data_IF_725360920448
#
_entry.id   IF_725360920448
#
_cell.length_a   1.000
_cell.length_b   1.000
_cell.length_c   1.000
_cell.angle_alpha   90.00
_cell.angle_beta   90.00
_cell.angle_gamma   90.00
#
_symmetry.space_group_name_H-M   'P 1'
#
loop_
_entity.id
_entity.type
_entity.pdbx_description
1 polymer ?
#
# COMPACT_ATOMS: atom_id res chain seq x y z
N UNK A 1 21.08 -76.21 42.06
CA UNK A 1 20.17 -74.86 42.53
C UNK A 1 20.76 -74.35 41.17
N UNK A 2 19.31 -73.77 40.48
CA UNK A 2 19.10 -72.94 39.79
C UNK A 2 18.42 -71.47 40.46
N UNK A 3 19.37 -70.52 40.15
CA UNK A 3 18.76 -69.27 40.78
C UNK A 3 18.36 -68.77 39.01
N UNK A 4 17.21 -68.62 39.24
CA UNK A 4 16.37 -67.32 37.99
C UNK A 4 16.80 -66.07 38.29
N UNK A 5 17.46 -65.58 37.49
CA UNK A 5 17.71 -63.68 37.21
C UNK A 5 16.49 -62.87 36.71
N UNK A 6 15.74 -62.57 37.53
CA UNK A 6 14.28 -61.90 36.72
C UNK A 6 14.94 -60.46 36.08
N UNK A 7 15.27 -60.54 35.18
CA UNK A 7 15.59 -58.99 34.31
C UNK A 7 14.51 -57.45 34.39
N UNK A 8 14.40 -57.14 34.92
CA UNK A 8 13.76 -55.56 35.28
C UNK A 8 13.82 -55.02 34.05
N UNK A 9 13.17 -54.89 32.80
CA UNK A 9 13.63 -53.54 31.71
C UNK A 9 12.51 -52.56 32.40
N UNK A 10 12.87 -51.28 32.80
CA UNK A 10 12.48 -50.55 33.14
C UNK A 10 12.08 -49.41 30.93
N UNK A 11 11.04 -49.81 30.86
CA UNK A 11 10.51 -48.85 29.95
C UNK A 11 10.44 -47.32 30.23
N UNK A 12 11.35 -46.42 29.76
CA UNK A 12 11.31 -45.35 30.22
C UNK A 12 10.55 -44.78 29.21
N UNK A 13 8.83 -44.37 29.29
CA UNK A 13 7.89 -43.54 28.97
C UNK A 13 8.75 -42.28 28.40
N UNK A 14 9.12 -42.02 27.32
CA UNK A 14 9.48 -40.52 26.75
C UNK A 14 8.51 -39.47 26.62
N UNK A 15 7.39 -39.08 27.75
CA UNK A 15 6.52 -38.03 27.64
C UNK A 15 7.24 -36.91 26.21
N UNK A 16 6.76 -36.75 24.97
CA UNK A 16 7.19 -35.82 24.01
C UNK A 16 5.64 -34.90 24.08
N UNK A 17 5.73 -33.69 25.13
CA UNK A 17 4.79 -32.68 24.93
C UNK A 17 4.90 -32.09 23.58
N UNK A 18 3.84 -32.32 22.90
CA UNK A 18 3.99 -31.36 21.93
C UNK A 18 3.63 -29.64 22.15
N UNK A 19 4.77 -28.69 21.70
CA UNK A 19 4.30 -27.03 22.30
C UNK A 19 3.12 -26.89 21.13
N UNK A 20 2.39 -26.75 21.54
CA UNK A 20 1.16 -26.50 20.51
C UNK A 20 1.18 -24.69 20.67
N UNK A 21 2.29 -24.54 19.29
CA UNK A 21 2.11 -22.99 19.19
C UNK A 21 1.26 -22.32 18.73
N UNK A 22 0.22 -21.39 20.42
CA UNK A 22 -1.13 -20.89 20.04
C UNK A 22 -0.73 -19.72 19.18
N UNK A 23 -1.11 -19.06 18.15
CA UNK A 23 -1.80 -18.45 17.17
C UNK A 23 -1.80 -17.27 18.27
N UNK A 24 -1.94 -16.19 17.63
CA UNK A 24 -2.24 -14.68 18.70
C UNK A 24 -3.84 -14.57 18.19
N UNK A 25 -4.51 -14.31 19.26
CA UNK A 25 -5.97 -13.98 19.08
C UNK A 25 -6.52 -13.33 17.46
N UNK A 26 -5.57 -12.04 16.96
CA UNK A 26 -5.68 -11.52 16.33
C UNK A 26 -5.44 -12.76 14.78
N UNK A 27 -4.55 -13.57 14.71
CA UNK A 27 -4.14 -14.38 13.51
C UNK A 27 -5.38 -15.96 13.52
N UNK A 28 -5.88 -15.92 14.72
CA UNK A 28 -6.77 -17.13 14.56
C UNK A 28 -8.83 -16.25 14.02
N UNK A 29 -8.63 -15.13 14.72
CA UNK A 29 -10.02 -14.42 14.11
C UNK A 29 -9.74 -14.13 12.89
N UNK A 30 -8.41 -13.61 12.07
CA UNK A 30 -7.79 -13.32 10.49
C UNK A 30 -8.56 -14.93 10.13
N UNK A 31 -7.74 -15.79 10.05
CA UNK A 31 -8.05 -17.16 9.91
C UNK A 31 -9.49 -17.70 9.89
N UNK A 32 -10.45 -17.38 10.57
CA UNK A 32 -11.38 -17.80 10.70
C UNK A 32 -12.66 -16.57 9.35
N UNK A 33 -12.40 -15.35 10.11
CA UNK A 33 -13.10 -14.43 9.50
C UNK A 33 -12.59 -14.04 7.86
N UNK A 34 -11.21 -13.79 7.55
CA UNK A 34 -10.73 -13.26 6.23
C UNK A 34 -10.45 -13.97 5.65
N UNK A 35 -9.53 -15.41 5.96
CA UNK A 35 -8.76 -16.14 5.31
C UNK A 35 -9.51 -16.99 4.13
N UNK A 36 -10.72 -16.97 3.86
CA UNK A 36 -11.75 -17.66 3.20
C UNK A 36 -11.67 -16.97 1.79
N UNK A 37 -10.60 -15.42 2.06
CA UNK A 37 -10.51 -14.48 0.76
C UNK A 37 -9.22 -14.47 0.90
N UNK A 38 -8.48 -13.88 1.69
CA UNK A 38 -7.27 -13.57 1.58
C UNK A 38 -6.13 -14.17 2.18
N UNK A 39 -5.26 -14.21 1.42
CA UNK A 39 -3.95 -15.10 1.92
C UNK A 39 -3.08 -14.42 2.24
N UNK A 40 -2.45 -14.78 3.76
CA UNK A 40 -1.18 -14.42 4.05
C UNK A 40 -0.33 -14.53 3.52
N UNK A 41 -0.02 -15.83 3.09
CA UNK A 41 1.65 -15.69 2.31
C UNK A 41 1.19 -15.21 0.69
N UNK A 42 2.55 -15.46 -0.08
CA UNK A 42 1.86 -15.22 -1.84
C UNK A 42 1.30 -16.44 -1.88
N UNK A 43 0.65 -16.13 -3.15
CA UNK A 43 -0.08 -17.69 -3.83
C UNK A 43 0.98 -17.69 -4.82
N UNK A 44 1.14 -19.20 -5.02
CA UNK A 44 2.15 -19.59 -6.19
C UNK A 44 1.38 -19.26 -7.53
N UNK A 45 -0.01 -19.99 -7.49
CA UNK A 45 -0.83 -19.54 -8.58
C UNK A 45 -2.12 -18.15 -8.39
N UNK A 46 -1.51 -17.31 -8.95
CA UNK A 46 -2.48 -15.98 -9.20
C UNK A 46 -3.85 -16.15 -9.86
N UNK A 47 -4.15 -17.59 -10.64
CA UNK A 47 -5.40 -17.83 -11.52
C UNK A 47 -6.48 -18.09 -10.49
N UNK A 48 -6.23 -18.51 -9.41
CA UNK A 48 -7.35 -19.27 -8.17
C UNK A 48 -8.00 -18.33 -7.12
N UNK A 49 -6.98 -16.88 -7.05
CA UNK A 49 -6.68 -16.13 -5.92
C UNK A 49 -8.70 -15.31 -6.19
N UNK A 50 -9.46 -15.33 -5.68
CA UNK A 50 -10.52 -14.29 -5.63
C UNK A 50 -10.41 -12.65 -4.71
N UNK A 51 -9.25 -12.64 -4.06
CA UNK A 51 -8.69 -11.68 -3.06
C UNK A 51 -7.15 -11.37 -3.09
N UNK A 52 -7.24 -9.78 -3.27
CA UNK A 52 -5.70 -9.95 -3.03
C UNK A 52 -5.27 -9.89 -1.88
N UNK A 53 -4.11 -10.59 -2.08
CA UNK A 53 -3.30 -11.18 -1.00
C UNK A 53 -3.05 -10.06 0.10
N UNK A 54 -2.65 -10.55 1.83
CA UNK A 54 -2.75 -9.34 2.58
C UNK A 54 -1.39 -8.99 2.74
N UNK A 55 -0.62 -9.13 2.24
CA UNK A 55 1.40 -8.90 2.46
C UNK A 55 0.74 -7.46 1.07
N UNK A 56 0.34 -7.47 0.40
CA UNK A 56 0.23 -6.65 -1.45
C UNK A 56 -1.27 -5.37 -0.32
N UNK A 57 -2.25 -5.67 0.17
CA UNK A 57 -3.06 -4.89 0.80
C UNK A 57 -2.44 -3.83 1.96
N UNK A 58 -1.70 -4.93 2.90
CA UNK A 58 -1.18 -3.66 3.79
C UNK A 58 0.08 -2.91 3.85
N UNK A 59 0.96 -3.13 2.06
CA UNK A 59 1.79 -2.51 1.62
C UNK A 59 1.46 -1.34 1.78
N UNK A 60 0.36 -1.48 0.75
CA UNK A 60 -0.53 -0.21 0.06
C UNK A 60 -1.31 0.43 1.02
N UNK A 61 -1.87 0.12 2.32
CA UNK A 61 -2.75 0.65 3.65
C UNK A 61 -1.54 1.76 4.24
N UNK A 62 -0.34 0.91 4.39
CA UNK A 62 0.78 1.70 5.48
C UNK A 62 1.39 2.87 4.44
N UNK A 63 1.13 2.40 2.91
CA UNK A 63 1.84 4.18 2.35
C UNK A 63 1.07 5.08 2.56
N UNK A 64 -0.57 5.02 2.74
CA UNK A 64 -1.94 6.13 2.71
C UNK A 64 -2.09 6.26 4.83
N UNK A 65 -1.26 5.28 5.21
CA UNK A 65 -2.36 5.12 6.58
C UNK A 65 -0.62 4.55 7.25
N UNK A 66 0.64 5.05 7.76
CA UNK A 66 1.68 4.78 8.15
C UNK A 66 1.45 4.54 9.77
N UNK A 67 0.21 5.46 10.67
CA UNK A 67 0.29 5.55 12.06
C UNK A 67 -0.98 3.96 11.95
N UNK A 68 -0.59 3.23 13.25
CA UNK A 68 -1.55 2.17 13.77
C UNK A 68 -2.94 2.50 13.70
N UNK A 69 -3.36 3.38 14.42
CA UNK A 69 -4.80 4.36 14.63
C UNK A 69 -5.54 4.31 14.11
N UNK A 70 -5.01 4.89 12.47
CA UNK A 70 -5.40 5.26 11.20
C UNK A 70 -5.73 4.14 10.54
N UNK A 71 -4.30 3.30 10.27
CA UNK A 71 -5.06 2.15 9.61
C UNK A 71 -5.83 1.48 9.73
N UNK A 72 -5.93 0.89 11.43
CA UNK A 72 -6.90 0.30 11.86
C UNK A 72 -8.75 0.78 12.05
N UNK A 73 -8.66 2.23 11.80
CA UNK A 73 -9.75 2.92 11.76
C UNK A 73 -10.32 2.51 10.59
N UNK A 74 -9.63 2.60 9.43
CA UNK A 74 -9.75 2.74 8.00
C UNK A 74 -10.00 1.05 7.66
N UNK A 75 -9.33 0.38 8.16
CA UNK A 75 -9.76 -0.94 7.89
C UNK A 75 -10.86 -1.47 8.58
N UNK A 76 -11.33 -0.91 10.15
CA UNK A 76 -12.42 -1.21 10.17
C UNK A 76 -13.66 -0.92 9.13
N UNK A 77 -13.85 1.11 8.76
CA UNK A 77 -14.67 1.21 8.09
C UNK A 77 -14.59 0.50 6.85
N UNK A 78 -13.85 0.31 5.98
CA UNK A 78 -13.82 -0.21 4.53
C UNK A 78 -14.36 -1.64 4.64
N UNK A 79 -13.62 -2.41 5.49
CA UNK A 79 -14.50 -3.84 5.86
C UNK A 79 -16.27 -3.83 6.06
N UNK A 80 -16.65 -2.85 6.66
CA UNK A 80 -18.08 -2.49 7.04
C UNK A 80 -18.66 -2.02 6.12
N UNK A 81 -18.20 -0.86 5.16
CA UNK A 81 -18.97 0.03 4.33
C UNK A 81 -17.92 0.63 2.58
N UNK A 82 -17.34 -1.27 2.48
CA UNK A 82 -16.79 -0.87 0.83
C UNK A 82 -17.15 0.35 0.35
N UNK A 83 -16.34 1.13 -0.54
CA UNK A 83 -16.85 1.90 -1.57
C UNK A 83 -15.94 1.84 -2.62
N UNK A 84 -15.69 1.95 -3.85
CA UNK A 84 -14.77 2.15 -4.28
C UNK A 84 -13.76 3.35 -4.70
N UNK A 85 -14.19 4.06 -4.10
CA UNK A 85 -13.82 5.72 -3.73
C UNK A 85 -12.95 5.58 -2.38
N UNK A 86 -12.95 4.40 -1.51
CA UNK A 86 -12.44 4.45 -0.39
C UNK A 86 -11.99 3.40 -0.57
N UNK A 87 -11.61 2.42 -2.09
CA UNK A 87 -10.58 1.60 -1.76
C UNK A 87 -9.15 2.09 -1.99
N UNK A 88 -7.87 1.07 -1.45
CA UNK A 88 -6.55 1.47 -1.02
C UNK A 88 -6.01 0.76 -2.33
N UNK A 89 -6.52 -0.30 -3.13
CA UNK A 89 -5.83 -0.94 -3.76
C UNK A 89 -6.34 -0.11 -5.64
N UNK A 90 -5.69 -0.58 -6.29
CA UNK A 90 -5.28 0.73 -7.86
C UNK A 90 -6.86 -0.08 -8.72
N UNK A 91 -7.31 0.85 -8.99
CA UNK A 91 -8.64 0.67 -9.47
C UNK A 91 -8.31 -1.27 -10.17
N UNK A 92 -7.25 -1.15 -11.16
CA UNK A 92 -6.78 -2.55 -11.71
C UNK A 92 -7.16 -3.52 -10.94
N UNK A 93 -6.69 -3.35 -9.64
CA UNK A 93 -7.06 -4.85 -8.40
C UNK A 93 -8.93 -4.91 -8.35
N UNK A 94 -9.69 -3.88 -8.27
CA UNK A 94 -10.67 -4.00 -8.28
C UNK A 94 -11.42 -4.30 -9.61
N UNK A 95 -10.89 -4.01 -10.81
CA UNK A 95 -11.48 -4.45 -12.15
C UNK A 95 -11.38 -5.94 -11.96
N UNK A 96 -9.98 -6.69 -11.51
CA UNK A 96 -9.72 -7.82 -11.81
C UNK A 96 -10.80 -8.79 -10.66
N UNK A 97 -10.48 -8.39 -9.09
CA UNK A 97 -10.81 -9.10 -7.99
C UNK A 97 -12.82 -8.67 -7.79
N UNK A 98 -13.19 -7.67 -8.27
CA UNK A 98 -14.02 -6.44 -7.43
C UNK A 98 -14.04 -5.52 -6.61
N UNK A 99 -14.87 -5.05 -6.15
CA UNK A 99 -14.69 -4.30 -4.53
C UNK A 99 -15.05 -5.33 -3.91
N UNK A 100 -14.19 -4.96 -2.81
CA UNK A 100 -14.43 -6.34 -1.16
C UNK A 100 -16.49 -6.39 -1.02
N UNK A 101 -16.93 -7.12 -0.98
CA UNK A 101 -18.07 -6.94 -0.16
C UNK A 101 -17.89 -6.90 1.48
N UNK A 102 -19.39 -5.93 1.88
CA UNK A 102 -19.54 -5.49 3.29
C UNK A 102 -19.43 -6.55 3.98
N UNK A 103 -18.29 -6.63 5.05
CA UNK A 103 -18.65 -7.92 6.00
C UNK A 103 -19.16 -7.54 6.96
N UNK A 104 -20.63 -6.39 6.97
CA UNK A 104 -21.76 -6.26 8.30
C UNK A 104 -22.16 -7.89 8.36
N UNK A 105 -22.14 -8.35 9.83
CA UNK A 105 -23.21 -8.98 9.81
C UNK A 105 -22.03 -10.58 10.42
N UNK A 106 -21.00 -10.75 9.29
CA UNK A 106 -20.34 -11.66 10.05
C UNK A 106 -18.80 -11.53 10.85
N UNK A 107 -18.37 -9.79 11.06
CA UNK A 107 -17.35 -10.05 11.79
C UNK A 107 -18.06 -8.63 12.92
N UNK A 108 -17.96 -8.29 13.81
CA UNK A 108 -17.75 -7.09 14.84
C UNK A 108 -16.76 -6.12 14.83
N UNK A 109 -17.21 -4.57 15.19
CA UNK A 109 -16.28 -3.72 15.72
C UNK A 109 -14.44 -4.14 16.17
N UNK A 110 -15.12 -4.81 17.21
CA UNK A 110 -14.36 -5.34 18.41
C UNK A 110 -13.11 -6.29 17.94
N UNK A 111 -13.76 -7.50 16.80
CA UNK A 111 -12.93 -8.37 16.37
C UNK A 111 -12.05 -7.81 15.10
N UNK A 112 -12.57 -6.76 14.58
CA UNK A 112 -12.20 -6.11 13.58
C UNK A 112 -11.01 -5.21 13.86
N UNK A 113 -11.08 -4.60 14.95
CA UNK A 113 -9.96 -3.87 15.86
C UNK A 113 -8.51 -5.06 15.83
N UNK A 114 -8.94 -5.92 16.39
CA UNK A 114 -7.95 -6.95 16.69
C UNK A 114 -7.21 -7.65 15.70
N UNK A 115 -8.09 -7.75 14.53
CA UNK A 115 -7.77 -8.38 13.38
C UNK A 115 -6.51 -7.56 12.70
N UNK A 116 -7.34 -6.06 12.78
CA UNK A 116 -6.70 -4.98 11.94
C UNK A 116 -5.29 -4.88 12.46
N UNK A 117 -5.43 -4.61 14.15
CA UNK A 117 -3.93 -4.67 14.78
C UNK A 117 -2.74 -5.35 14.62
N UNK A 118 -3.52 -6.85 14.68
CA UNK A 118 -2.07 -7.62 14.23
C UNK A 118 -2.15 -7.98 13.02
N UNK A 119 -2.66 -7.63 11.89
CA UNK A 119 -2.36 -7.06 10.55
C UNK A 119 -1.09 -5.93 10.14
N UNK A 120 -1.54 -5.11 10.83
CA UNK A 120 -0.70 -4.11 10.85
C UNK A 120 0.32 -4.61 11.45
N UNK A 121 0.56 -4.60 12.62
CA UNK A 121 2.21 -5.37 13.38
C UNK A 121 2.76 -6.40 12.50
N UNK A 122 2.34 -7.37 11.66
CA UNK A 122 2.76 -8.58 11.31
C UNK A 122 2.62 -8.53 9.56
N UNK A 123 2.46 -7.39 8.77
CA UNK A 123 2.30 -7.17 7.41
C UNK A 123 2.60 -5.73 6.53
N UNK A 124 3.34 -5.98 5.74
CA UNK A 124 4.25 -6.86 5.18
C UNK A 124 4.91 -7.06 5.81
N UNK A 125 5.68 -8.29 5.67
CA UNK A 125 6.79 -8.78 6.31
C UNK A 125 8.35 -7.81 5.72
N UNK A 126 9.21 -7.79 6.26
CA UNK A 126 9.85 -6.85 6.50
C UNK A 126 10.99 -7.26 5.17
N UNK A 127 11.14 -8.38 4.45
CA UNK A 127 11.72 -8.72 2.96
C UNK A 127 10.63 -8.77 2.05
N UNK A 128 9.58 -8.35 2.26
CA UNK A 128 8.14 -8.41 1.30
C UNK A 128 8.94 -7.37 0.20
N UNK A 129 9.14 -8.25 -0.86
CA UNK A 129 9.66 -7.13 -2.29
C UNK A 129 7.87 -7.65 -2.83
N UNK A 130 7.16 -6.75 -3.28
CA UNK A 130 6.19 -6.50 -3.88
C UNK A 130 6.10 -7.41 -5.36
N UNK A 131 5.34 -7.87 -5.79
CA UNK A 131 4.94 -8.11 -7.45
C UNK A 131 5.61 -7.46 -8.60
N UNK A 132 6.51 -6.62 -8.36
CA UNK A 132 7.20 -6.41 -9.75
C UNK A 132 7.49 -7.00 -10.65
N UNK A 133 6.65 -6.16 -12.05
CA UNK A 133 6.48 -6.60 -13.15
C UNK A 133 7.30 -8.18 -13.11
N UNK A 134 7.01 -9.24 -13.80
CA UNK A 134 8.22 -10.29 -13.02
C UNK A 134 8.99 -10.23 -14.61
N UNK A 135 10.18 -10.82 -14.03
CA UNK A 135 11.56 -10.65 -15.30
C UNK A 135 11.39 -10.16 -16.79
N UNK A 136 11.83 -8.50 -16.55
CA UNK A 136 12.60 -8.16 -17.31
C UNK A 136 13.65 -8.79 -17.27
N UNK A 137 14.24 -9.93 -17.52
CA UNK A 137 15.21 -10.83 -18.51
C UNK A 137 15.23 -11.02 -20.04
N UNK A 138 15.19 -9.31 -20.27
CA UNK A 138 15.34 -9.01 -21.63
C UNK A 138 16.32 -8.31 -21.71
N UNK A 139 17.52 -8.76 -22.63
CA UNK A 139 18.61 -8.01 -23.11
C UNK A 139 18.30 -7.00 -24.26
N UNK A 140 18.27 -5.81 -23.69
CA UNK A 140 18.01 -4.62 -24.80
C UNK A 140 18.40 -3.34 -23.71
N UNK A 141 20.20 -3.23 -24.32
CA UNK A 141 20.16 -1.60 -23.34
C UNK A 141 18.70 -0.50 -23.99
N UNK A 142 17.64 -0.10 -23.58
CA UNK A 142 16.82 0.89 -23.71
C UNK A 142 17.68 1.85 -23.75
N UNK A 143 18.71 2.57 -24.24
CA UNK A 143 18.84 4.26 -24.68
C UNK A 143 18.34 4.74 -23.74
N UNK A 144 18.91 5.15 -22.51
CA UNK A 144 17.44 5.86 -21.72
C UNK A 144 17.14 7.64 -22.20
N UNK A 145 15.74 7.19 -23.19
CA UNK A 145 15.06 8.16 -23.83
C UNK A 145 14.39 8.25 -23.14
N UNK A 146 14.44 9.71 -22.41
CA UNK A 146 13.24 10.36 -21.18
C UNK A 146 11.79 9.36 -21.68
N UNK A 147 11.48 8.46 -20.88
CA UNK A 147 10.15 8.02 -21.20
C UNK A 147 9.20 9.40 -20.79
N UNK A 148 8.63 9.39 -22.11
CA UNK A 148 7.26 10.43 -21.88
C UNK A 148 6.69 10.11 -20.59
N UNK A 149 6.09 11.48 -19.90
CA UNK A 149 5.82 11.48 -18.63
C UNK A 149 3.73 11.44 -18.96
N UNK A 150 3.89 10.32 -19.67
CA UNK A 150 2.05 10.38 -20.17
C UNK A 150 1.03 10.13 -19.08
N UNK A 151 1.59 9.37 -17.84
CA UNK A 151 0.54 9.71 -16.95
C UNK A 151 0.94 10.30 -15.65
N UNK A 152 1.01 10.85 -15.45
CA UNK A 152 1.61 11.76 -14.48
C UNK A 152 0.62 12.71 -14.53
N UNK A 153 -0.36 13.09 -13.24
CA UNK A 153 -1.05 13.82 -12.87
C UNK A 153 -0.48 15.50 -12.53
N UNK A 154 1.23 15.21 -13.07
CA UNK A 154 1.71 16.60 -12.69
C UNK A 154 2.06 17.31 -14.04
N UNK A 155 1.76 18.73 -13.93
CA UNK A 155 2.69 19.51 -15.55
C UNK A 155 4.27 19.12 -15.31
N UNK A 156 4.73 19.62 -14.79
CA UNK A 156 6.34 19.61 -14.53
C UNK A 156 6.53 18.11 -13.57
N UNK A 157 6.40 17.05 -14.56
CA UNK A 157 7.11 15.66 -13.89
C UNK A 157 8.44 15.76 -13.62
N UNK A 158 9.33 16.56 -13.74
CA UNK A 158 10.88 16.13 -13.20
C UNK A 158 11.22 16.79 -11.57
N UNK A 159 10.38 17.52 -11.16
CA UNK A 159 10.27 17.49 -9.53
C UNK A 159 10.51 16.77 -8.65
N UNK A 160 11.54 16.99 -7.81
CA UNK A 160 12.21 16.17 -7.03
C UNK A 160 11.21 15.55 -5.58
N UNK A 161 11.05 14.36 -5.52
CA UNK A 161 10.24 14.08 -4.45
C UNK A 161 10.80 13.57 -2.97
N UNK A 162 11.04 14.56 -2.27
CA UNK A 162 12.21 14.79 -1.07
C UNK A 162 10.71 13.63 -0.25
N UNK A 163 9.77 13.92 -0.13
CA UNK A 163 8.47 13.70 0.81
C UNK A 163 8.78 11.90 1.13
N UNK A 164 8.84 11.70 -0.53
CA UNK A 164 9.00 9.95 -0.27
C UNK A 164 10.59 9.23 -0.22
N UNK A 165 11.40 10.02 -0.05
CA UNK A 165 12.52 10.01 0.05
C UNK A 165 12.68 9.82 1.87
N UNK A 166 11.85 10.50 2.37
CA UNK A 166 11.81 11.40 3.94
C UNK A 166 10.81 9.69 4.41
N UNK A 167 9.80 9.25 3.68
CA UNK A 167 9.25 8.14 3.66
C UNK A 167 10.03 6.99 4.22
N UNK A 168 11.05 6.59 2.61
CA UNK A 168 12.05 5.35 2.57
C UNK A 168 12.79 4.88 3.87
N UNK A 169 13.48 6.61 4.44
CA UNK A 169 14.40 6.58 5.26
C UNK A 169 13.70 7.00 7.22
N UNK A 170 12.17 6.46 7.14
CA UNK A 170 11.89 7.26 8.36
C UNK A 170 11.72 7.03 10.02
N UNK A 171 12.81 5.51 9.71
CA UNK A 171 13.35 5.42 10.72
C UNK A 171 15.22 5.10 10.69
N UNK A 172 15.68 6.00 10.18
CA UNK A 172 17.30 5.75 9.57
C UNK A 172 17.60 6.88 10.99
N UNK A 173 18.82 6.35 11.58
CA UNK A 173 18.99 6.96 12.59
C UNK A 173 20.36 8.25 11.85
N UNK A 174 20.80 7.84 11.07
CA UNK A 174 21.29 9.62 10.27
C UNK A 174 20.31 10.64 9.81
N UNK A 175 19.06 10.49 9.70
CA UNK A 175 18.77 11.54 9.43
C UNK A 175 17.18 12.08 10.82
N UNK A 176 17.25 11.12 11.18
CA UNK A 176 16.88 11.19 13.16
C UNK A 176 15.77 12.26 13.31
N UNK A 177 14.31 11.91 12.97
CA UNK A 177 13.29 12.32 12.64
C UNK A 177 12.69 12.47 14.17
N UNK A 178 12.26 13.74 14.52
CA UNK A 178 11.80 13.74 15.82
C UNK A 178 10.59 13.40 15.67
N UNK A 179 9.57 13.18 16.83
CA UNK A 179 8.53 12.57 16.80
C UNK A 179 7.13 14.04 16.06
N UNK A 180 7.47 15.49 16.89
CA UNK A 180 6.97 16.02 15.84
C UNK A 180 6.87 16.40 14.75
N UNK A 181 8.25 16.30 13.85
CA UNK A 181 8.67 16.36 12.43
C UNK A 181 7.90 15.48 12.00
N UNK A 182 7.98 13.96 12.03
CA UNK A 182 7.08 12.71 11.94
C UNK A 182 5.54 13.20 11.71
N UNK A 183 4.96 13.89 12.87
CA UNK A 183 3.66 14.18 12.90
C UNK A 183 3.44 15.28 11.66
N UNK A 184 4.28 16.59 11.42
CA UNK A 184 4.27 17.76 10.69
C UNK A 184 4.06 16.77 9.51
N UNK A 185 5.23 16.35 8.90
CA UNK A 185 5.31 15.35 7.71
C UNK A 185 4.53 14.89 7.21
N UNK A 186 3.40 13.93 8.59
CA UNK A 186 2.85 13.04 7.59
C UNK A 186 1.22 13.85 7.12
N UNK A 187 1.39 15.11 8.07
CA UNK A 187 0.32 16.08 7.76
C UNK A 187 0.45 16.38 6.17
N UNK A 188 1.41 16.90 6.17
CA UNK A 188 1.75 17.87 5.10
C UNK A 188 1.48 16.53 3.70
N UNK A 189 1.52 15.47 4.09
CA UNK A 189 1.44 14.01 3.12
C UNK A 189 0.34 13.95 2.77
N UNK A 190 -0.95 13.58 3.98
CA UNK A 190 -2.38 13.46 3.55
C UNK A 190 -2.61 14.52 3.23
N UNK A 191 -2.53 16.10 3.20
CA UNK A 191 -3.11 16.79 2.75
C UNK A 191 -2.90 17.29 1.09
N UNK A 192 -1.33 17.15 0.77
CA UNK A 192 -0.83 16.41 -0.63
C UNK A 192 -1.70 15.77 -1.23
N UNK A 193 -1.69 14.21 -0.64
CA UNK A 193 -1.95 12.82 -1.45
C UNK A 193 -3.57 13.33 -1.40
N UNK A 194 -4.59 13.54 -0.64
CA UNK A 194 -6.21 13.81 -0.91
C UNK A 194 -6.35 14.80 -1.98
N UNK A 195 -5.27 15.85 -2.16
CA UNK A 195 -6.03 16.34 -3.54
C UNK A 195 -5.47 15.82 -4.81
N UNK A 196 -3.97 15.74 -4.82
CA UNK A 196 -3.32 14.90 -5.84
C UNK A 196 -4.74 13.16 -6.31
N UNK A 197 -5.26 12.35 -5.53
CA UNK A 197 -5.91 12.04 -5.75
C UNK A 197 -7.49 12.46 -6.60
N UNK A 198 -7.71 13.73 -5.94
CA UNK A 198 -9.47 13.90 -6.70
C UNK A 198 -8.97 14.27 -7.52
N UNK A 199 -7.73 15.12 -8.15
CA UNK A 199 -7.56 15.70 -9.64
C UNK A 199 -7.06 14.25 -10.25
N UNK A 200 -6.56 13.13 -10.52
CA UNK A 200 -6.12 12.14 -11.07
C UNK A 200 -7.44 11.91 -11.74
N UNK A 201 -8.30 11.16 -10.97
CA UNK A 201 -9.63 10.41 -11.70
C UNK A 201 -9.67 11.66 -13.03
N UNK A 202 -10.21 12.41 -12.59
CA UNK A 202 -10.23 14.12 -13.52
C UNK A 202 -9.78 13.93 -14.90
N UNK A 203 -8.35 14.39 -14.60
CA UNK A 203 -7.09 14.63 -15.85
C UNK A 203 -7.51 12.87 -16.60
N UNK A 204 -7.70 11.94 -16.21
CA UNK A 204 -8.20 10.67 -16.83
C UNK A 204 -9.05 10.36 -17.62
N UNK A 205 -10.53 11.03 -16.99
CA UNK A 205 -11.62 11.34 -17.42
C UNK A 205 -11.68 12.06 -18.61
N UNK A 206 -10.84 13.11 -18.90
CA UNK A 206 -10.99 13.90 -19.94
C UNK A 206 -9.82 13.94 -20.78
N UNK A 207 -9.19 13.03 -20.40
CA UNK A 207 -7.87 12.49 -21.34
C UNK A 207 -8.77 11.26 -22.02
N UNK A 208 -9.66 10.13 -21.56
CA UNK A 208 -10.30 9.48 -22.14
C UNK A 208 -11.78 10.10 -23.31
N UNK A 209 -12.28 11.23 -22.99
CA UNK A 209 -12.99 11.85 -23.70
C UNK A 209 -12.35 12.59 -24.96
N UNK A 210 -10.82 12.82 -24.75
CA UNK A 210 -10.24 13.86 -26.14
C UNK A 210 -9.79 12.87 -26.99
N UNK A 211 -9.54 11.84 -26.32
CA UNK A 211 -9.64 10.37 -27.20
C UNK A 211 -10.90 9.76 -27.92
N UNK A 212 -11.84 9.86 -27.12
CA UNK A 212 -13.08 9.26 -27.91
C UNK A 212 -13.62 10.45 -28.68
N UNK A 213 -13.43 11.32 -28.71
CA UNK A 213 -13.76 12.66 -29.73
C UNK A 213 -12.94 12.43 -30.72
N UNK A 214 -11.49 12.36 -30.61
CA UNK A 214 -10.58 12.39 -31.83
C UNK A 214 -10.89 11.15 -32.69
N UNK A 215 -10.68 9.79 -31.97
CA UNK A 215 -11.11 8.44 -32.69
C UNK A 215 -12.41 8.93 -33.41
N UNK A 216 -13.44 9.57 -33.24
CA UNK A 216 -14.81 9.86 -33.88
C UNK A 216 -14.87 10.87 -34.73
N UNK A 217 -13.46 11.46 -35.63
CA UNK A 217 -13.20 12.77 -36.23
C UNK A 217 -14.10 14.00 -35.51
N UNK A 218 -14.40 14.21 -34.85
CA UNK A 218 -15.14 15.57 -33.99
C UNK A 218 -14.26 16.84 -34.25
N UNK A 219 -15.07 17.69 -34.48
CA UNK A 219 -14.46 19.12 -34.48
C UNK A 219 -13.00 19.54 -33.73
N UNK A 220 -12.53 20.15 -33.73
CA UNK A 220 -11.36 20.21 -32.71
C UNK A 220 -11.80 21.65 -31.67
N UNK A 221 -12.72 22.12 -31.92
CA UNK A 221 -13.30 23.58 -31.30
C UNK A 221 -13.84 22.82 -30.14
N UNK A 222 -14.29 20.92 -29.90
CA UNK A 222 -15.08 20.40 -28.85
C UNK A 222 -13.98 19.89 -28.28
N UNK A 223 -12.81 19.71 -28.93
CA UNK A 223 -11.66 18.81 -28.07
C UNK A 223 -10.72 19.88 -27.30
N UNK A 224 -10.46 21.00 -28.43
CA UNK A 224 -9.97 22.34 -27.48
C UNK A 224 -10.21 22.71 -25.95
N UNK A 225 -11.30 23.07 -25.11
CA UNK A 225 -11.71 23.12 -24.22
C UNK A 225 -11.30 21.96 -23.44
N UNK A 226 -11.15 20.64 -23.45
CA UNK A 226 -11.09 20.04 -22.61
C UNK A 226 -9.64 19.90 -22.58
N UNK A 227 -8.49 20.21 -23.30
CA UNK A 227 -6.86 19.84 -23.49
C UNK A 227 -6.75 20.79 -22.41
N UNK A 228 -7.53 22.70 -22.60
CA UNK A 228 -7.15 23.55 -21.85
C UNK A 228 -7.75 23.20 -20.27
N UNK A 229 -8.74 22.64 -19.69
CA UNK A 229 -9.10 22.03 -18.23
C UNK A 229 -8.38 20.76 -17.98
N UNK A 230 -7.71 20.00 -18.76
CA UNK A 230 -6.73 18.92 -18.59
C UNK A 230 -5.46 19.95 -18.21
N UNK A 231 -4.54 20.88 -18.62
CA UNK A 231 -4.25 21.44 -19.04
C UNK A 231 -4.25 22.47 -17.51
N UNK A 232 -4.66 22.89 -16.63
CA UNK A 232 -5.30 23.45 -15.48
C UNK A 232 -4.83 22.29 -14.41
N UNK A 233 -5.67 21.64 -15.03
CA UNK A 233 -5.63 20.70 -13.37
C UNK A 233 -4.38 19.84 -13.35
N UNK A 234 -3.55 19.79 -14.44
CA UNK A 234 -2.25 19.09 -14.26
C UNK A 234 -1.05 20.16 -13.44
N UNK A 235 -1.86 21.94 -13.71
CA UNK A 235 -0.95 22.94 -13.31
C UNK A 235 -1.64 22.75 -12.13
N UNK A 236 -2.62 22.80 -11.64
CA UNK A 236 -3.07 22.65 -9.92
C UNK A 236 -2.64 21.16 -9.28
N UNK A 237 -2.12 20.69 -9.61
CA UNK A 237 -1.31 19.47 -9.35
C UNK A 237 0.01 19.73 -9.22
N UNK A 238 0.67 20.44 -9.78
CA UNK A 238 2.09 20.77 -9.97
C UNK A 238 1.88 22.10 -8.86
N UNK A 239 1.26 22.97 -8.22
CA UNK A 239 1.48 24.02 -7.36
C UNK A 239 1.25 23.34 -5.82
N UNK A 240 0.25 21.88 -5.95
CA UNK A 240 -0.15 21.09 -4.77
C UNK A 240 1.51 19.99 -4.71
N UNK A 241 2.01 19.81 -5.54
CA UNK A 241 3.43 19.33 -5.12
C UNK A 241 4.57 19.87 -4.99
N UNK A 242 4.70 21.22 -5.34
CA UNK A 242 5.30 22.24 -4.82
C UNK A 242 5.55 23.03 -3.72
N UNK A 243 3.74 23.11 -2.89
CA UNK A 243 3.63 23.36 -1.99
C UNK A 243 4.00 22.32 -0.87
N UNK A 244 3.96 20.95 -1.06
CA UNK A 244 4.65 20.00 -0.29
C UNK A 244 6.54 19.83 -0.08
N UNK A 245 6.62 20.30 -1.52
CA UNK A 245 7.73 20.65 -1.24
C UNK A 245 8.31 21.25 -0.18
N UNK A 246 7.94 22.71 -0.01
CA UNK A 246 8.23 23.54 0.42
C UNK A 246 7.78 23.42 2.00
N UNK A 247 7.03 22.82 2.07
CA UNK A 247 6.43 22.50 4.27
C UNK A 247 7.30 21.07 3.91
N UNK A 248 7.50 20.38 3.45
CA UNK A 248 8.45 19.34 3.97
C UNK A 248 9.91 19.86 4.51
N UNK A 249 10.51 21.20 3.54
CA UNK A 249 11.92 21.63 3.52
C UNK A 249 11.70 22.66 4.85
N UNK A 250 10.69 23.28 5.25
CA UNK A 250 10.66 23.98 6.48
C UNK A 250 10.21 22.88 7.65
N UNK A 251 9.79 21.56 7.71
CA UNK A 251 10.01 21.07 8.72
C UNK A 251 10.76 20.14 8.92
N UNK A 252 12.32 19.87 7.65
CA UNK A 252 13.25 19.39 8.08
C UNK A 252 14.55 20.22 8.43
N UNK A 253 15.41 20.08 9.04
CA UNK A 253 16.66 20.63 9.24
C UNK A 253 17.63 20.47 7.92
N UNK A 254 18.37 21.82 8.17
CA UNK A 254 19.94 21.57 7.48
C UNK A 254 20.31 20.60 6.97
N UNK A 255 20.85 19.98 7.79
CA UNK A 255 21.66 18.55 8.32
C UNK A 255 20.46 17.67 7.68
N UNK A 256 19.59 17.45 7.85
CA UNK A 256 18.49 16.55 7.17
C UNK A 256 18.69 16.52 6.11
N UNK A 257 18.42 17.75 5.90
CA UNK A 257 18.25 18.59 4.07
C UNK A 257 19.36 17.26 3.20
N UNK A 258 20.35 18.03 3.46
CA UNK A 258 21.86 17.66 3.25
C UNK A 258 22.07 16.21 3.10
N UNK A 259 21.64 15.73 4.27
CA UNK A 259 21.36 13.70 4.38
C UNK A 259 20.30 13.35 2.87
N UNK A 260 19.46 13.86 3.12
CA UNK A 260 18.23 12.99 2.03
C UNK A 260 18.94 13.97 0.46
N UNK A 261 19.53 15.08 -0.05
CA UNK A 261 20.13 15.42 -1.29
C UNK A 261 21.27 14.24 -1.93
N UNK A 262 21.77 13.37 -0.89
CA UNK A 262 23.24 12.66 -0.77
C UNK A 262 22.24 10.78 -0.88
N UNK A 263 21.14 10.63 -0.99
CA UNK A 263 20.61 9.68 -1.68
C UNK A 263 19.56 9.64 -2.48
#
# INVERSE_FOLDING_TARGET
MKKNRILFITLTLLTFSPSIQAGSEGELLFASKCAACHSTTRPKDMSKVIAPALMGVMRHLKMDYPNKAEAVAFIKDFTLNPTKEKAICMPQKIERFGLMPSQKGNVNEKELEVIASWMFDNFPPKDFRGMGQGNRKGKGQRQRGVQPTQNTPFLIASLPHITKTVQKNWDNSELDLSDKQKAKLLKVRQGTMKEVRAIQPQIKTLVEKIKALTDNNEKVEKIMPLVQEVATLKAHATEVQLICLAKTKEILSAKQLEFLAKK
#
